data_IF_796513738253
#
_entry.id   IF_796513738253
#
_cell.length_a   1.000
_cell.length_b   1.000
_cell.length_c   1.000
_cell.angle_alpha   90.00
_cell.angle_beta   90.00
_cell.angle_gamma   90.00
#
_symmetry.space_group_name_H-M   'P 1'
#
loop_
_entity.id
_entity.type
_entity.pdbx_description
1 polymer ?
#
# COMPACT_ATOMS: atom_id res chain seq x y z
N UNK A 1 25.74 -8.74 2.83
CA UNK A 1 25.59 -7.52 2.00
C UNK A 1 23.77 -7.99 1.19
N UNK A 2 22.92 -7.22 0.77
CA UNK A 2 21.90 -7.52 0.47
C UNK A 2 22.06 -7.17 -1.36
N UNK A 3 21.84 -8.07 -2.42
CA UNK A 3 22.10 -7.60 -3.42
C UNK A 3 21.64 -6.17 -4.11
N UNK A 4 21.88 -5.65 -4.99
CA UNK A 4 21.73 -4.59 -5.74
C UNK A 4 20.31 -4.38 -6.61
N UNK A 5 20.15 -5.48 -7.12
CA UNK A 5 18.54 -5.84 -7.54
C UNK A 5 17.29 -5.77 -6.66
N UNK A 6 17.66 -5.92 -5.20
CA UNK A 6 17.12 -5.98 -3.98
C UNK A 6 16.03 -4.96 -4.28
N UNK A 7 16.42 -3.86 -3.89
CA UNK A 7 15.67 -2.79 -3.63
C UNK A 7 14.60 -2.28 -5.03
N UNK A 8 14.86 -2.47 -6.48
CA UNK A 8 14.32 -2.40 -8.11
C UNK A 8 13.13 -3.73 -7.76
N UNK A 9 13.50 -4.65 -7.48
CA UNK A 9 12.75 -5.43 -7.13
C UNK A 9 11.53 -5.55 -6.41
N UNK A 10 12.19 -4.93 -5.21
CA UNK A 10 10.67 -4.71 -4.04
C UNK A 10 9.97 -3.56 -4.69
N UNK A 11 10.17 -2.82 -4.78
CA UNK A 11 9.96 -1.07 -5.66
C UNK A 11 8.75 -2.00 -6.82
N UNK A 12 9.30 -2.48 -7.75
CA UNK A 12 8.20 -3.30 -8.75
C UNK A 12 6.93 -3.76 -8.34
N UNK A 13 7.70 -4.84 -7.52
CA UNK A 13 6.46 -5.75 -6.82
C UNK A 13 5.92 -4.67 -6.01
N UNK A 14 5.80 -4.13 -5.29
CA UNK A 14 4.89 -3.19 -4.07
C UNK A 14 4.26 -2.64 -5.17
N UNK A 15 4.64 -1.86 -6.06
CA UNK A 15 4.15 -0.68 -6.83
C UNK A 15 2.89 -1.39 -7.67
N UNK A 16 2.99 -2.85 -8.57
CA UNK A 16 1.99 -3.53 -9.03
C UNK A 16 1.20 -3.80 -8.47
N UNK A 17 1.69 -4.26 -7.11
CA UNK A 17 0.31 -4.90 -6.27
C UNK A 17 -0.53 -3.64 -5.70
N UNK A 18 0.15 -2.52 -5.37
CA UNK A 18 -0.27 -1.74 -4.56
C UNK A 18 -1.75 -0.72 -5.62
N UNK A 19 -0.94 -0.42 -6.71
CA UNK A 19 -1.66 0.25 -7.72
C UNK A 19 -2.65 -0.59 -8.12
N UNK A 20 -2.54 -2.15 -8.28
CA UNK A 20 -3.05 -2.95 -8.56
C UNK A 20 -4.48 -3.47 -7.68
N UNK A 21 -4.50 -3.04 -6.21
CA UNK A 21 -5.37 -3.20 -5.64
C UNK A 21 -6.14 -1.43 -5.35
N UNK A 22 -5.51 -0.61 -5.67
CA UNK A 22 -5.78 1.03 -5.76
C UNK A 22 -6.94 1.22 -6.90
N UNK A 23 -6.39 1.33 -7.85
CA UNK A 23 -6.72 1.70 -8.85
C UNK A 23 -7.77 0.83 -9.71
N UNK A 24 -6.83 -0.74 -9.23
CA UNK A 24 -8.00 -2.08 -10.24
C UNK A 24 -8.97 -2.17 -9.53
N UNK A 25 -8.79 -2.42 -8.18
CA UNK A 25 -9.57 -3.06 -6.92
C UNK A 25 -10.62 -1.99 -6.71
N UNK A 26 -10.19 -0.53 -6.51
CA UNK A 26 -11.70 0.27 -6.12
C UNK A 26 -11.86 1.48 -7.40
N UNK A 27 -10.89 2.21 -7.93
CA UNK A 27 -11.49 3.36 -8.93
C UNK A 27 -11.74 3.03 -9.43
N UNK A 28 -11.14 2.04 -10.03
CA UNK A 28 -11.83 1.89 -11.86
C UNK A 28 -12.89 0.22 -11.39
N UNK A 29 -13.13 -0.40 -10.44
CA UNK A 29 -14.23 -1.16 -9.91
C UNK A 29 -13.89 -2.58 -11.12
N UNK A 30 -12.60 -3.07 -11.30
CA UNK A 30 -12.91 -4.20 -12.40
C UNK A 30 -13.06 -4.87 -11.85
N UNK A 31 -13.62 -5.88 -12.84
CA UNK A 31 -14.26 -7.35 -12.79
C UNK A 31 -13.25 -8.47 -11.97
N UNK A 32 -14.22 -8.73 -10.68
CA UNK A 32 -12.98 -10.07 -10.36
C UNK A 32 -12.23 -9.58 -8.96
N UNK A 33 -11.95 -7.99 -9.23
CA UNK A 33 -11.30 -7.52 -7.96
C UNK A 33 -11.85 -6.47 -6.87
N UNK A 34 -13.25 -5.91 -7.75
CA UNK A 34 -14.02 -4.88 -6.93
C UNK A 34 -14.88 -5.92 -5.96
N UNK A 35 -14.83 -6.06 -4.87
CA UNK A 35 -15.85 -7.26 -4.02
C UNK A 35 -16.67 -6.45 -2.81
N UNK A 36 -17.14 -5.40 -3.21
CA UNK A 36 -17.72 -4.53 -2.13
C UNK A 36 -19.25 -5.45 -1.32
N UNK A 37 -18.86 -6.75 -1.51
CA UNK A 37 -19.74 -8.13 -1.12
C UNK A 37 -18.71 -8.03 0.09
N UNK A 38 -17.45 -7.91 -0.15
CA UNK A 38 -16.52 -7.91 1.12
C UNK A 38 -16.39 -7.14 2.24
N UNK A 39 -17.55 -6.16 2.76
CA UNK A 39 -17.62 -5.09 3.38
C UNK A 39 -19.04 -5.64 3.96
N UNK A 40 -18.90 -5.31 5.18
CA UNK A 40 -20.02 -5.06 5.85
C UNK A 40 -20.47 -4.06 5.77
N UNK A 41 -21.75 -3.64 5.67
CA UNK A 41 -22.81 -2.08 5.97
C UNK A 41 -23.47 -2.60 6.89
N UNK A 42 -24.18 -2.02 7.81
CA UNK A 42 -25.29 -2.13 8.36
C UNK A 42 -25.85 -3.23 8.61
N UNK A 43 -24.58 -4.29 9.10
CA UNK A 43 -24.85 -5.94 9.21
C UNK A 43 -24.83 -6.88 7.76
N UNK A 44 -24.88 -6.13 6.83
CA UNK A 44 -25.21 -6.61 5.80
C UNK A 44 -24.18 -6.82 4.82
N UNK A 45 -23.92 -7.72 4.17
CA UNK A 45 -22.59 -7.33 2.75
C UNK A 45 -23.18 -6.48 1.90
N UNK A 46 -22.20 -5.53 1.52
CA UNK A 46 -22.45 -4.06 0.76
C UNK A 46 -22.40 -4.53 -0.53
N UNK A 47 -23.10 -3.57 -1.32
CA UNK A 47 -24.29 -3.74 -2.17
C UNK A 47 -23.07 -2.46 -3.16
N UNK A 48 -22.00 -1.79 -3.01
CA UNK A 48 -21.34 -0.80 -3.19
C UNK A 48 -22.29 0.21 -3.79
N UNK A 49 -23.27 0.39 -3.47
CA UNK A 49 -24.52 1.45 -4.17
C UNK A 49 -24.49 2.69 -3.51
N UNK A 50 -24.22 2.53 -1.87
CA UNK A 50 -24.67 3.67 -1.52
C UNK A 50 -23.85 4.62 -1.26
N UNK A 51 -24.73 5.79 -0.95
CA UNK A 51 -23.51 6.99 -1.11
C UNK A 51 -22.17 6.50 0.29
N UNK A 52 -22.51 6.29 1.48
CA UNK A 52 -21.20 6.04 2.14
C UNK A 52 -20.49 4.70 1.77
N UNK A 53 -20.64 3.62 0.40
CA UNK A 53 -19.69 2.92 -0.03
C UNK A 53 -19.30 3.32 -1.17
N UNK A 54 -19.57 4.22 -1.57
CA UNK A 54 -19.30 4.58 -2.99
C UNK A 54 -18.19 5.96 -2.53
N UNK A 55 -18.52 6.44 -1.63
CA UNK A 55 -17.24 7.64 -0.84
C UNK A 55 -16.05 6.16 -0.35
N UNK A 56 -16.38 5.73 0.41
CA UNK A 56 -15.50 4.91 1.19
C UNK A 56 -14.14 3.70 0.10
N UNK A 57 -15.48 3.34 -0.89
CA UNK A 57 -14.28 3.03 -2.18
C UNK A 57 -13.36 3.87 -2.22
N UNK A 58 -13.75 4.65 -2.72
CA UNK A 58 -12.66 5.95 -3.64
C UNK A 58 -11.88 6.59 -2.33
N UNK A 59 -12.00 6.31 -1.20
CA UNK A 59 -10.77 6.87 0.19
C UNK A 59 -9.89 5.11 0.06
N UNK A 60 -10.48 4.21 -0.08
CA UNK A 60 -9.49 3.13 0.04
C UNK A 60 -9.01 2.93 -0.82
N UNK A 61 -9.02 3.34 -2.44
CA UNK A 61 -8.55 3.02 -3.25
C UNK A 61 -7.58 4.61 -3.30
N UNK A 62 -7.76 5.58 -3.45
CA UNK A 62 -6.83 7.04 -2.95
C UNK A 62 -5.70 6.24 -1.59
N UNK A 63 -6.19 5.58 -0.28
CA UNK A 63 -5.30 5.45 0.34
C UNK A 63 -3.48 4.60 0.09
N UNK A 64 -4.68 3.89 -1.21
CA UNK A 64 -3.77 2.50 -1.93
C UNK A 64 -2.78 3.27 -2.84
N UNK A 65 -3.23 3.94 -3.71
CA UNK A 65 -2.74 4.93 -4.56
C UNK A 65 -1.97 6.20 -4.03
N UNK A 66 -2.02 7.05 -3.27
CA UNK A 66 -1.80 8.00 -3.27
C UNK A 66 -0.16 8.15 -2.61
N UNK A 67 0.22 6.94 -1.57
CA UNK A 67 1.34 6.88 -1.04
C UNK A 67 2.29 6.36 -1.82
N UNK A 68 1.63 5.30 -2.65
CA UNK A 68 2.54 4.75 -4.20
C UNK A 68 3.04 5.48 -5.13
N UNK A 69 1.96 6.89 -5.31
CA UNK A 69 2.91 8.05 -6.41
C UNK A 69 4.08 8.35 -5.94
N UNK A 70 3.94 8.80 -4.51
CA UNK A 70 4.91 9.32 -3.65
C UNK A 70 5.91 8.53 -3.89
N UNK A 71 6.04 7.17 -3.82
CA UNK A 71 7.04 5.93 -3.80
C UNK A 71 7.71 6.19 -5.21
N UNK A 72 6.65 5.97 -5.64
CA UNK A 72 7.47 6.28 -7.69
C UNK A 72 7.72 7.57 -7.91
N UNK A 73 7.38 9.08 -7.32
CA UNK A 73 8.02 10.02 -7.71
C UNK A 73 9.34 9.80 -7.07
N UNK A 74 9.74 9.36 -5.84
CA UNK A 74 11.15 8.96 -4.83
C UNK A 74 11.92 8.23 -5.65
N UNK A 75 11.28 7.36 -6.23
CA UNK A 75 12.29 6.12 -7.31
C UNK A 75 13.29 6.61 -8.27
N UNK A 76 12.39 7.41 -8.96
CA UNK A 76 11.99 8.44 -10.65
C UNK A 76 12.82 9.93 -10.36
N UNK A 77 12.41 10.44 -9.19
CA UNK A 77 13.25 11.69 -9.37
C UNK A 77 14.40 11.85 -8.37
N UNK A 78 14.34 11.15 -6.82
CA UNK A 78 14.78 11.41 -5.96
C UNK A 78 16.16 10.54 -6.34
N UNK A 79 17.13 11.24 -5.92
CA UNK A 79 18.23 10.81 -6.39
C UNK A 79 18.69 10.15 -4.38
N UNK A 80 17.98 10.68 -3.27
CA UNK A 80 19.11 10.45 -1.72
C UNK A 80 17.96 9.89 -1.47
N UNK A 81 18.79 8.78 -0.38
CA UNK A 81 18.41 7.37 0.21
C UNK A 81 17.08 8.07 1.41
N UNK A 82 17.80 9.45 1.97
CA UNK A 82 16.56 9.61 2.95
C UNK A 82 15.11 10.24 2.15
N UNK A 83 15.13 10.89 0.79
CA UNK A 83 13.83 10.76 0.23
C UNK A 83 12.99 9.52 -0.09
N UNK A 84 13.91 8.78 -0.44
CA UNK A 84 13.63 7.58 -1.21
C UNK A 84 12.91 6.70 -0.01
N UNK A 85 13.82 6.78 1.75
CA UNK A 85 12.90 6.11 2.87
C UNK A 85 11.45 7.04 2.90
N UNK A 86 11.41 8.67 3.05
CA UNK A 86 10.89 8.78 3.48
C UNK A 86 9.56 8.67 2.73
N UNK A 87 9.34 8.59 1.88
CA UNK A 87 8.27 7.43 0.65
C UNK A 87 7.72 6.53 1.36
N UNK A 88 8.34 5.75 1.46
CA UNK A 88 8.17 4.43 1.96
C UNK A 88 7.28 4.83 3.45
N UNK A 89 7.10 5.32 4.36
CA UNK A 89 7.14 5.48 5.94
C UNK A 89 5.17 5.71 5.63
N UNK A 90 4.62 6.30 4.88
CA UNK A 90 3.27 6.68 4.97
C UNK A 90 2.74 5.24 4.39
N UNK A 91 3.09 4.13 3.10
CA UNK A 91 2.62 2.92 3.08
C UNK A 91 3.04 1.87 4.29
N UNK A 92 3.85 1.80 4.62
CA UNK A 92 4.28 1.27 5.72
C UNK A 92 3.31 1.43 6.97
N UNK A 93 3.26 2.31 7.51
CA UNK A 93 2.33 3.27 8.70
C UNK A 93 0.72 2.86 8.10
N UNK A 94 0.34 2.55 7.08
CA UNK A 94 -0.80 2.41 6.71
C UNK A 94 -1.19 0.84 7.06
N UNK A 95 0.10 0.16 6.61
CA UNK A 95 0.12 -1.43 7.06
C UNK A 95 0.00 -1.83 8.33
N UNK A 96 1.04 -1.08 8.77
CA UNK A 96 0.68 -1.90 10.21
C UNK A 96 -0.23 -1.15 11.19
N UNK A 97 -0.95 -0.15 11.04
CA UNK A 97 -2.43 0.50 11.23
C UNK A 97 -3.32 -0.38 11.19
N UNK A 98 -3.51 -1.24 10.07
CA UNK A 98 -4.45 -1.85 9.14
C UNK A 98 -4.40 -3.06 10.07
N UNK A 99 -2.99 -3.33 10.56
CA UNK A 99 -3.11 -4.85 11.46
C UNK A 99 -3.58 -4.75 12.37
N UNK A 100 -3.26 -3.50 13.46
CA UNK A 100 -4.04 -3.25 14.64
C UNK A 100 -5.56 -2.92 14.85
N UNK A 101 -5.96 -2.45 13.35
CA UNK A 101 -7.46 -1.92 13.04
C UNK A 101 -8.49 -3.54 12.89
N UNK A 102 -7.57 -4.22 11.95
CA UNK A 102 -8.68 -5.73 12.25
C UNK A 102 -8.29 -6.51 13.14
N UNK A 103 -7.11 -6.73 13.94
CA UNK A 103 -7.15 -7.53 15.36
C UNK A 103 -7.66 -7.08 16.14
N UNK A 104 -7.76 -5.61 16.71
CA UNK A 104 -8.45 -5.11 17.95
C UNK A 104 -9.22 -4.22 17.93
N UNK A 105 -9.94 -3.51 16.80
CA UNK A 105 -11.29 -2.49 16.34
C UNK A 105 -11.95 -3.45 15.80
N UNK A 106 -12.06 -4.12 15.31
CA UNK A 106 -12.98 -4.82 14.09
C UNK A 106 -13.58 -5.77 15.10
N UNK A 107 -15.03 -5.93 15.74
CA UNK A 107 -15.43 -6.66 16.30
C UNK A 107 -16.04 -8.14 14.86
N UNK A 108 -16.27 -9.52 15.49
CA UNK A 108 -16.65 -10.76 14.82
C UNK A 108 -17.66 -10.12 14.37
N UNK A 109 -18.06 -9.50 12.56
CA UNK A 109 -19.36 -8.89 11.79
C UNK A 109 -19.03 -7.59 12.02
N UNK A 110 -17.80 -7.01 12.20
CA UNK A 110 -17.69 -5.25 11.84
C UNK A 110 -16.41 -5.37 11.00
N UNK A 111 -15.86 -7.11 10.68
CA UNK A 111 -14.84 -7.11 9.84
C UNK A 111 -14.87 -6.44 8.35
N UNK A 112 -14.79 -5.64 8.16
CA UNK A 112 -14.77 -5.01 6.75
C UNK A 112 -14.38 -6.13 5.24
N UNK A 113 -13.94 -7.18 5.83
CA UNK A 113 -13.83 -7.91 4.84
C UNK A 113 -13.99 -9.22 5.14
N UNK A 114 -14.86 -10.31 4.47
CA UNK A 114 -16.10 -11.76 4.39
C UNK A 114 -14.23 -12.15 4.67
N UNK A 115 -12.91 -12.35 4.62
CA UNK A 115 -11.97 -12.90 5.00
C UNK A 115 -11.89 -12.97 6.85
N UNK A 116 -11.24 -13.81 7.04
CA UNK A 116 -10.82 -14.10 8.33
C UNK A 116 -10.02 -13.67 8.28
N UNK A 117 -9.95 -12.44 9.86
CA UNK A 117 -9.53 -11.72 10.26
C UNK A 117 -7.96 -11.67 10.66
N UNK A 118 -7.18 -12.82 10.42
CA UNK A 118 -6.33 -13.33 10.82
C UNK A 118 -5.56 -13.34 9.50
N UNK A 119 -6.38 -13.59 8.30
CA UNK A 119 -5.97 -13.74 6.71
C UNK A 119 -5.90 -12.37 6.39
N UNK A 120 -6.38 -11.00 6.50
CA UNK A 120 -6.28 -9.65 6.54
C UNK A 120 -5.40 -9.09 7.07
N UNK A 121 -5.17 -9.35 8.28
CA UNK A 121 -4.02 -8.89 9.11
C UNK A 121 -2.96 -9.25 8.77
N UNK A 122 -2.29 -11.05 8.46
CA UNK A 122 -1.66 -11.54 8.00
C UNK A 122 -1.04 -10.19 6.52
N UNK A 123 -2.15 -10.53 5.41
CA UNK A 123 -1.37 -9.21 4.23
C UNK A 123 -0.89 -7.82 4.84
N UNK A 124 -1.67 -7.33 5.37
CA UNK A 124 -1.11 -6.18 5.88
C UNK A 124 0.31 -6.45 6.87
N UNK A 125 0.47 -7.13 7.53
CA UNK A 125 1.34 -7.13 7.78
C UNK A 125 2.60 -7.55 7.06
N UNK A 126 2.39 -8.51 6.00
CA UNK A 126 3.18 -8.79 5.36
C UNK A 126 4.14 -7.50 4.12
N UNK A 127 2.79 -7.02 3.68
CA UNK A 127 2.84 -5.59 3.35
C UNK A 127 3.97 -4.51 3.98
N UNK A 128 3.44 -3.75 4.89
CA UNK A 128 4.16 -3.73 6.04
C UNK A 128 5.81 -3.70 6.35
N UNK A 129 5.72 -5.12 6.12
CA UNK A 129 7.46 -5.64 6.56
C UNK A 129 8.03 -5.56 5.15
N UNK A 130 7.30 -5.71 4.13
CA UNK A 130 7.74 -5.52 2.95
C UNK A 130 8.29 -3.94 2.85
N UNK A 131 7.47 -2.65 2.81
CA UNK A 131 7.51 -1.54 2.72
C UNK A 131 8.73 -1.51 3.53
N UNK A 132 8.74 -1.73 5.06
CA UNK A 132 10.30 -1.30 6.03
C UNK A 132 11.11 -2.01 5.58
N UNK A 133 11.29 -3.11 4.87
CA UNK A 133 12.68 -3.58 3.88
C UNK A 133 13.18 -3.25 2.42
N UNK A 134 12.39 -2.15 2.20
CA UNK A 134 12.48 -0.97 0.88
C UNK A 134 12.97 -0.23 1.66
N UNK A 135 12.50 0.24 3.01
CA UNK A 135 13.22 1.11 3.83
C UNK A 135 14.70 1.12 4.12
N UNK A 136 14.91 -0.18 4.46
CA UNK A 136 15.97 -0.46 4.78
C UNK A 136 16.80 -0.46 3.84
N UNK A 137 16.77 -1.26 2.62
CA UNK A 137 17.03 -1.66 1.70
C UNK A 137 17.29 -0.35 0.47
N UNK A 138 16.83 0.84 1.29
CA UNK A 138 16.97 2.41 0.20
C UNK A 138 18.52 2.94 -0.20
N UNK A 139 19.10 3.35 -0.73
CA UNK A 139 20.27 3.97 -0.82
C UNK A 139 20.53 4.74 -1.86
N UNK A 140 21.52 5.66 -1.79
CA UNK A 140 21.65 6.53 -2.75
C UNK A 140 22.12 5.94 -4.14
N UNK A 141 21.58 6.85 -5.12
CA UNK A 141 22.40 6.67 -6.64
C UNK A 141 24.11 7.05 -6.49
N UNK A 142 25.00 6.30 -6.05
CA UNK A 142 26.38 6.93 -5.71
C UNK A 142 26.98 7.18 -7.07
N UNK A 143 26.19 6.73 -8.65
CA UNK A 143 27.23 7.15 -9.59
C UNK A 143 26.74 8.83 -10.26
N UNK A 144 25.61 9.12 -9.61
CA UNK A 144 24.53 10.17 -9.82
C UNK A 144 24.99 11.60 -8.82
N UNK A 145 25.55 11.26 -8.09
CA UNK A 145 25.93 11.91 -6.37
C UNK A 145 27.34 12.45 -6.73
N UNK A 146 28.51 11.71 -7.64
CA UNK A 146 29.47 11.68 -7.53
C UNK A 146 29.35 12.78 -9.09
N UNK A 147 28.72 13.32 -9.91
CA UNK A 147 28.55 13.90 -10.73
C UNK A 147 27.89 15.72 -10.61
N UNK A 148 27.06 15.50 -9.19
CA UNK A 148 26.61 16.66 -8.86
C UNK A 148 27.16 17.59 -7.94
N UNK A 149 28.70 16.64 -7.55
CA UNK A 149 29.85 17.34 -6.43
C UNK A 149 31.04 17.70 -7.54
N UNK A 150 30.47 17.80 -8.59
CA UNK A 150 32.19 17.99 -9.93
C UNK A 150 31.58 19.24 -10.79
N UNK A 151 30.13 19.60 -10.51
CA UNK A 151 29.66 20.95 -11.33
C UNK A 151 29.16 21.75 -10.00
#
# INVERSE_FOLDING_TARGET
>A
MAPRWAYPALFYFLTATTLMSGVGGFLLKLKDFYRPDAYIVEGKPGTGTTPFEIIATYVFGLVYVVPQLGCIHAHFVERTRSARRSACVAPMAYHFMSVYGVLCVFEDGLNPIVAPKSAAAGMHLVFGLLFLLMYALARDDYAAVANDKKN
#
